data_IF_289882355021
#
_entry.id   IF_289882355021
#
_cell.length_a   1.000
_cell.length_b   1.000
_cell.length_c   1.000
_cell.angle_alpha   90.00
_cell.angle_beta   90.00
_cell.angle_gamma   90.00
#
_symmetry.space_group_name_H-M   'P 1'
#
loop_
_entity.id
_entity.type
_entity.pdbx_description
1 polymer ?
#
# COMPACT_ATOMS: atom_id res chain seq x y z
N UNK A 1 -35.29 -19.12 20.60
CA UNK A 1 -35.66 -17.83 21.79
C UNK A 1 -35.10 -17.99 22.62
N UNK A 2 -34.37 -16.98 23.83
CA UNK A 2 -33.27 -15.60 24.04
C UNK A 2 -32.68 -15.85 25.10
N UNK A 3 -31.26 -15.65 24.82
CA UNK A 3 -31.22 -14.50 26.05
C UNK A 3 -30.00 -14.66 27.12
N UNK A 4 -29.28 -14.00 26.91
CA UNK A 4 -27.85 -13.61 28.27
C UNK A 4 -26.77 -13.30 27.57
N UNK A 5 -26.30 -11.93 27.47
CA UNK A 5 -26.12 -10.72 27.98
C UNK A 5 -25.21 -10.97 29.34
N UNK A 6 -23.82 -10.38 28.92
CA UNK A 6 -22.78 -9.77 29.68
C UNK A 6 -22.54 -9.99 31.22
N UNK A 7 -21.19 -10.54 31.94
CA UNK A 7 -20.88 -10.00 32.82
C UNK A 7 -19.07 -9.50 32.77
N UNK A 8 -18.75 -8.91 32.97
CA UNK A 8 -17.44 -8.23 33.48
C UNK A 8 -16.98 -8.39 34.45
N UNK A 9 -16.28 -9.36 34.84
CA UNK A 9 -15.47 -9.29 36.16
C UNK A 9 -14.41 -8.72 36.06
N UNK A 10 -14.10 -7.55 36.42
CA UNK A 10 -13.48 -6.84 37.62
C UNK A 10 -11.54 -6.73 37.66
N UNK A 11 -10.78 -6.39 36.55
CA UNK A 11 -9.32 -5.82 37.09
C UNK A 11 -9.13 -5.00 37.92
N UNK A 12 -10.16 -5.08 38.59
CA UNK A 12 -10.09 -3.71 39.68
C UNK A 12 -9.87 -4.03 41.17
N UNK A 13 -8.98 -5.34 41.36
CA UNK A 13 -8.65 -5.92 42.72
C UNK A 13 -7.68 -6.74 43.13
N UNK A 14 -6.80 -6.37 42.50
CA UNK A 14 -4.83 -6.51 42.82
C UNK A 14 -4.12 -4.72 42.92
N UNK A 15 -4.94 -4.07 43.41
CA UNK A 15 -3.89 -2.64 43.34
C UNK A 15 -4.46 -2.22 44.87
N UNK A 16 -3.87 -2.92 45.54
CA UNK A 16 -3.67 -2.35 47.29
C UNK A 16 -2.60 -3.12 47.84
N UNK A 17 -1.52 -2.94 48.07
CA UNK A 17 -0.59 -3.38 49.08
C UNK A 17 0.64 -3.18 47.47
N UNK A 18 1.96 -2.94 48.18
CA UNK A 18 3.35 -2.83 47.68
C UNK A 18 3.76 -1.45 47.02
N UNK A 19 5.16 -1.54 47.54
CA UNK A 19 6.29 -0.64 46.61
C UNK A 19 6.40 -1.02 45.66
N UNK A 20 6.08 -0.65 44.16
CA UNK A 20 6.66 -1.44 42.88
C UNK A 20 7.66 -0.19 42.32
N UNK A 21 8.69 -0.79 41.93
CA UNK A 21 10.17 -0.10 41.27
C UNK A 21 9.83 -0.41 40.02
N UNK A 22 10.17 1.09 39.46
CA UNK A 22 9.62 2.32 38.38
C UNK A 22 10.48 1.42 36.95
N UNK A 23 11.09 -0.09 37.15
CA UNK A 23 11.87 -1.07 36.08
C UNK A 23 10.30 -1.87 35.55
N UNK A 24 9.52 -2.26 36.55
CA UNK A 24 8.52 -3.11 36.10
C UNK A 24 7.73 -2.15 34.98
N UNK A 25 7.82 -1.14 35.33
CA UNK A 25 6.42 -0.53 34.27
C UNK A 25 7.28 -0.35 33.07
N UNK A 26 8.28 0.00 33.10
CA UNK A 26 9.48 -0.47 31.95
C UNK A 26 9.02 -1.30 30.63
N UNK A 27 9.30 -2.58 31.38
CA UNK A 27 9.30 -3.88 30.89
C UNK A 27 7.67 -4.22 30.44
N UNK A 28 6.76 -3.71 30.91
CA UNK A 28 5.36 -3.98 30.98
C UNK A 28 5.00 -2.75 30.03
N UNK A 29 5.56 -1.56 29.92
CA UNK A 29 5.22 -0.67 29.05
C UNK A 29 5.49 -1.46 27.20
N UNK A 30 6.83 -1.70 26.86
CA UNK A 30 7.25 -2.77 26.29
C UNK A 30 6.80 -3.87 25.60
N UNK A 31 6.40 -4.33 26.63
CA UNK A 31 5.69 -5.89 26.59
C UNK A 31 3.95 -5.98 25.99
N UNK A 32 3.35 -4.34 26.51
CA UNK A 32 2.09 -3.82 25.84
C UNK A 32 2.22 -3.72 24.52
N UNK A 33 3.38 -3.13 24.39
CA UNK A 33 3.37 -2.46 22.63
C UNK A 33 3.42 -3.79 21.72
N UNK A 34 4.71 -4.51 21.92
CA UNK A 34 5.03 -5.81 21.49
C UNK A 34 4.10 -6.34 21.21
N UNK A 35 2.87 -6.87 22.33
CA UNK A 35 1.65 -7.39 22.14
C UNK A 35 0.58 -6.75 21.28
N UNK A 36 0.59 -5.50 21.31
CA UNK A 36 -0.26 -4.63 20.72
C UNK A 36 0.73 -4.91 18.93
N UNK A 37 1.71 -4.76 18.53
CA UNK A 37 1.67 -4.77 17.48
C UNK A 37 1.59 -6.19 16.74
N UNK A 38 2.01 -7.25 17.45
CA UNK A 38 1.68 -8.94 17.32
C UNK A 38 0.08 -8.59 17.05
N UNK A 39 -0.65 -7.99 17.79
CA UNK A 39 -2.51 -8.23 17.53
C UNK A 39 -2.61 -7.46 16.21
N UNK A 40 -1.80 -6.36 15.89
CA UNK A 40 -2.26 -5.69 14.51
C UNK A 40 -1.89 -6.53 12.98
N UNK A 41 -0.43 -7.38 13.27
CA UNK A 41 -0.02 -8.23 12.51
C UNK A 41 -0.71 -9.43 12.60
N UNK A 42 -1.41 -10.56 13.82
CA UNK A 42 -2.65 -10.97 13.31
C UNK A 42 -3.64 -10.49 13.04
N UNK A 43 -4.40 -9.62 13.17
CA UNK A 43 -5.31 -9.03 12.67
C UNK A 43 -5.14 -8.83 11.31
N UNK A 44 -3.84 -8.59 10.45
CA UNK A 44 -3.68 -8.38 9.19
C UNK A 44 -3.40 -9.60 8.63
N UNK A 45 -3.12 -10.97 9.30
CA UNK A 45 -2.90 -12.03 8.54
C UNK A 45 -4.28 -12.72 8.40
N UNK A 46 -5.36 -12.69 9.69
CA UNK A 46 -6.47 -12.76 9.72
C UNK A 46 -7.74 -12.27 9.03
N UNK A 47 -6.91 -11.02 8.28
CA UNK A 47 -7.64 -10.28 7.17
C UNK A 47 -7.46 -10.38 5.68
N UNK A 48 -6.15 -11.29 5.26
CA UNK A 48 -5.42 -11.90 4.23
C UNK A 48 -5.76 -12.43 4.14
N UNK A 49 -6.33 -13.80 5.03
CA UNK A 49 -6.93 -14.67 4.87
C UNK A 49 -8.30 -15.04 4.34
N UNK A 50 -9.29 -14.03 5.55
CA UNK A 50 -10.26 -13.74 4.87
C UNK A 50 -10.93 -13.15 3.63
N UNK A 51 -9.68 -12.24 3.37
CA UNK A 51 -9.54 -11.56 1.61
C UNK A 51 -9.72 -12.40 1.18
N UNK A 52 -8.95 -12.80 0.82
CA UNK A 52 -7.92 -14.50 -0.07
C UNK A 52 -9.15 -15.71 -0.15
N UNK A 53 -9.95 -15.88 0.67
CA UNK A 53 -11.68 -16.91 0.63
C UNK A 53 -13.11 -16.10 0.30
N UNK A 54 -12.73 -14.81 0.11
CA UNK A 54 -13.87 -14.00 -0.25
C UNK A 54 -13.98 -13.50 -1.46
N UNK A 55 -12.67 -13.56 -1.98
CA UNK A 55 -12.15 -13.51 -3.33
C UNK A 55 -12.52 -14.87 -4.45
N UNK A 56 -12.43 -16.17 -3.53
CA UNK A 56 -12.72 -17.79 -4.63
C UNK A 56 -14.09 -17.70 -4.85
N UNK A 57 -14.91 -17.45 -3.41
CA UNK A 57 -16.15 -17.45 -3.27
C UNK A 57 -17.44 -17.06 -4.50
N UNK A 58 -17.19 -15.91 -5.50
CA UNK A 58 -17.99 -15.12 -5.97
C UNK A 58 -17.57 -15.42 -7.46
N UNK A 59 -17.14 -16.75 -7.95
CA UNK A 59 -17.43 -16.79 -9.36
C UNK A 59 -18.50 -16.95 -10.34
N UNK A 60 -19.63 -15.64 -10.52
CA UNK A 60 -20.76 -15.67 -10.91
C UNK A 60 -20.06 -15.00 -12.82
N UNK A 61 -21.02 -15.49 -13.20
CA UNK A 61 -20.59 -14.63 -14.73
C UNK A 61 -19.99 -13.78 -15.71
N UNK A 62 -19.27 -13.62 -15.96
CA UNK A 62 -18.60 -12.53 -16.47
C UNK A 62 -19.34 -11.52 -17.29
N UNK A 63 -19.87 -10.48 -16.71
CA UNK A 63 -20.49 -9.30 -17.56
C UNK A 63 -20.04 -8.82 -18.47
N UNK A 64 -20.06 -8.12 -19.79
CA UNK A 64 -19.90 -7.64 -20.44
C UNK A 64 -19.18 -6.25 -20.32
N UNK A 65 -19.66 -5.40 -19.26
CA UNK A 65 -18.89 -4.37 -18.89
C UNK A 65 -17.47 -4.90 -17.54
N UNK A 66 -17.71 -6.11 -17.12
CA UNK A 66 -16.66 -6.27 -16.26
C UNK A 66 -15.54 -6.85 -17.37
N UNK A 67 -15.77 -7.79 -18.57
CA UNK A 67 -14.88 -7.91 -19.53
C UNK A 67 -14.16 -6.58 -20.15
N UNK A 68 -15.39 -5.69 -20.79
CA UNK A 68 -14.09 -4.37 -20.97
C UNK A 68 -13.32 -3.50 -19.93
N UNK A 69 -13.76 -3.57 -19.18
CA UNK A 69 -12.83 -3.27 -17.63
C UNK A 69 -11.89 -3.89 -17.16
N UNK A 70 -11.67 -5.07 -17.95
CA UNK A 70 -10.54 -6.09 -17.34
C UNK A 70 -9.67 -5.81 -18.97
N UNK A 71 -10.25 -5.45 -20.31
CA UNK A 71 -9.67 -5.69 -21.46
C UNK A 71 -8.72 -3.97 -21.04
N UNK A 72 -9.24 -3.15 -20.85
CA UNK A 72 -8.98 -1.48 -20.14
C UNK A 72 -7.98 -2.09 -19.31
N UNK A 73 -8.02 -2.58 -18.09
CA UNK A 73 -6.63 -3.15 -17.37
C UNK A 73 -6.09 -4.04 -17.92
N UNK A 74 -5.90 -4.50 -19.24
CA UNK A 74 -4.78 -5.49 -19.50
C UNK A 74 -3.30 -4.78 -19.41
N UNK A 75 -3.20 -3.85 -20.34
CA UNK A 75 -1.89 -2.94 -20.18
C UNK A 75 -1.57 -3.20 -19.37
N UNK A 76 -2.30 -2.42 -17.97
CA UNK A 76 -1.66 -2.35 -17.05
C UNK A 76 -1.13 -3.48 -16.13
N UNK A 77 -1.87 -4.44 -16.18
CA UNK A 77 -1.73 -5.81 -15.75
C UNK A 77 -0.48 -6.45 -16.21
N UNK A 78 -0.02 -6.70 -17.92
CA UNK A 78 0.89 -7.29 -17.97
C UNK A 78 2.41 -6.90 -17.36
N UNK A 79 2.11 -5.11 -17.69
CA UNK A 79 3.14 -4.15 -17.21
C UNK A 79 3.60 -4.31 -15.88
N UNK A 80 2.62 -5.07 -15.13
CA UNK A 80 2.91 -5.00 -13.55
C UNK A 80 3.81 -6.93 -13.45
N UNK A 81 3.34 -7.62 -14.39
CA UNK A 81 3.31 -8.81 -15.05
C UNK A 81 5.09 -8.61 -15.12
N UNK A 82 5.41 -7.93 -15.93
CA UNK A 82 6.86 -7.59 -16.14
C UNK A 82 7.70 -7.01 -15.37
N UNK A 83 6.86 -6.56 -14.24
CA UNK A 83 7.75 -5.80 -13.47
C UNK A 83 7.97 -6.80 -12.09
N UNK A 84 7.03 -7.82 -12.28
CA UNK A 84 7.26 -9.19 -10.89
C UNK A 84 8.31 -10.08 -11.33
N UNK A 85 8.00 -10.27 -12.84
CA UNK A 85 9.31 -11.31 -13.48
C UNK A 85 10.48 -10.82 -13.23
N UNK A 86 10.76 -9.58 -13.64
CA UNK A 86 11.67 -8.59 -13.50
C UNK A 86 11.93 -8.93 -11.76
N UNK A 87 11.36 -8.31 -10.68
CA UNK A 87 11.60 -8.43 -9.66
C UNK A 87 12.21 -9.40 -8.86
N UNK A 88 11.42 -10.58 -9.25
CA UNK A 88 11.51 -12.16 -9.34
C UNK A 88 13.21 -12.87 -9.58
N UNK A 89 13.39 -12.42 -10.53
CA UNK A 89 14.60 -12.69 -11.64
C UNK A 89 15.84 -12.24 -10.58
N UNK A 90 15.90 -10.85 -10.09
CA UNK A 90 16.53 -10.22 -9.34
C UNK A 90 16.65 -10.80 -7.97
N UNK A 91 15.65 -11.66 -7.35
CA UNK A 91 15.70 -12.43 -6.25
C UNK A 91 16.54 -13.61 -6.62
N UNK A 92 16.32 -14.38 -7.49
CA UNK A 92 17.60 -15.73 -7.59
C UNK A 92 18.62 -14.84 -7.90
N UNK A 93 18.87 -13.55 -8.56
CA UNK A 93 20.59 -13.16 -8.45
C UNK A 93 20.95 -13.30 -7.14
N UNK A 94 20.15 -12.58 -6.40
CA UNK A 94 20.58 -12.06 -4.71
C UNK A 94 20.66 -13.51 -4.16
N UNK A 95 19.86 -13.97 -4.48
CA UNK A 95 20.34 -15.71 -3.38
C UNK A 95 21.31 -16.52 -4.01
N UNK A 96 21.90 -16.35 -5.45
CA UNK A 96 23.23 -16.91 -5.76
C UNK A 96 24.18 -16.56 -5.29
N UNK A 97 24.14 -15.35 -5.23
CA UNK A 97 25.02 -13.58 -4.44
C UNK A 97 25.43 -13.57 -2.75
N UNK A 98 24.85 -14.48 -1.89
CA UNK A 98 24.90 -14.42 -0.66
C UNK A 98 24.52 -12.89 -0.45
N UNK A 99 23.76 -12.29 -1.33
CA UNK A 99 23.08 -11.17 -0.49
C UNK A 99 22.61 -10.80 0.30
N UNK A 100 22.63 -9.39 1.00
CA UNK A 100 21.73 -8.57 2.00
C UNK A 100 20.73 -9.18 2.31
N UNK A 101 19.99 -9.62 3.25
CA UNK A 101 18.55 -9.88 3.20
C UNK A 101 17.61 -9.57 3.44
N UNK A 102 18.05 -8.18 3.83
CA UNK A 102 17.31 -6.79 3.55
C UNK A 102 16.69 -6.42 2.20
N UNK A 103 17.70 -6.77 1.55
CA UNK A 103 17.62 -6.47 -0.21
C UNK A 103 16.79 -7.63 -0.85
N UNK A 104 17.06 -9.13 -0.54
CA UNK A 104 15.74 -9.89 -0.71
C UNK A 104 14.73 -9.73 -0.25
N UNK A 105 14.72 -9.36 1.45
CA UNK A 105 13.04 -9.27 1.62
C UNK A 105 12.33 -8.06 0.91
N UNK A 106 13.24 -6.58 0.78
CA UNK A 106 12.64 -5.75 -0.38
C UNK A 106 12.41 -6.40 -1.78
N UNK A 107 12.95 -7.09 -2.40
CA UNK A 107 12.72 -7.53 -3.79
C UNK A 107 11.19 -8.31 -3.71
N UNK A 108 11.25 -9.26 -2.47
CA UNK A 108 10.53 -10.63 -2.22
C UNK A 108 9.10 -9.47 -1.91
N UNK A 109 9.04 -8.39 -0.92
CA UNK A 109 7.56 -7.76 -0.51
C UNK A 109 6.81 -6.56 -2.05
N UNK A 110 8.28 -6.70 -3.22
CA UNK A 110 7.59 -5.83 -4.13
C UNK A 110 7.20 -6.84 -5.28
N UNK A 111 7.59 -8.07 -5.28
CA UNK A 111 6.91 -9.01 -5.79
C UNK A 111 5.20 -9.37 -5.29
N UNK A 112 5.10 -9.39 -4.26
CA UNK A 112 4.24 -9.22 -3.50
C UNK A 112 3.16 -8.52 -3.56
N UNK A 113 3.39 -7.70 -3.47
CA UNK A 113 2.75 -6.11 -3.83
C UNK A 113 2.28 -5.91 -5.23
N UNK A 114 3.13 -6.05 -6.16
CA UNK A 114 2.89 -6.28 -8.13
C UNK A 114 2.13 -7.02 -7.57
N UNK A 115 1.76 -8.36 -7.62
CA UNK A 115 0.89 -9.47 -7.49
C UNK A 115 -0.79 -9.48 -6.84
N UNK A 116 -0.67 -8.62 -5.61
CA UNK A 116 -1.53 -7.95 -5.05
C UNK A 116 -2.67 -7.11 -5.80
N UNK A 117 -1.62 -6.52 -6.17
CA UNK A 117 -1.84 -5.45 -7.43
C UNK A 117 -2.53 -5.63 -8.65
N UNK A 118 -2.34 -6.72 -9.14
CA UNK A 118 -2.96 -7.62 -10.62
C UNK A 118 -3.75 -8.02 -10.01
N UNK A 119 -3.89 -8.90 -8.77
CA UNK A 119 -4.87 -9.60 -8.49
C UNK A 119 -6.37 -8.83 -8.31
N UNK A 120 -5.77 -7.70 -7.30
CA UNK A 120 -7.02 -6.73 -7.12
C UNK A 120 -7.52 -5.97 -8.36
N UNK A 121 -6.42 -5.69 -9.38
CA UNK A 121 -6.99 -4.99 -10.92
C UNK A 121 -7.54 -6.42 -11.50
N UNK A 122 -7.81 -7.19 -11.55
CA UNK A 122 -8.48 -8.59 -11.91
C UNK A 122 -9.90 -8.71 -11.27
N UNK A 123 -9.71 -8.26 -10.55
CA UNK A 123 -10.93 -8.51 -9.65
C UNK A 123 -11.71 -7.64 -9.15
N UNK A 124 -11.53 -6.15 -9.51
CA UNK A 124 -11.97 -4.69 -8.98
C UNK A 124 -13.45 -5.09 -9.48
N UNK A 125 -14.06 -3.76 -8.98
CA UNK A 125 -15.70 -3.68 -9.22
C UNK A 125 -15.70 -2.76 -10.48
N UNK A 126 -16.36 -2.77 -11.11
CA UNK A 126 -16.58 -1.81 -12.42
C UNK A 126 -16.49 -0.56 -11.67
N UNK A 127 -15.99 0.81 -12.64
CA UNK A 127 -16.52 2.48 -11.80
C UNK A 127 -18.18 2.90 -12.10
N UNK A 128 -18.37 3.56 -11.13
CA UNK A 128 -19.45 4.48 -10.95
C UNK A 128 -19.48 5.62 -11.76
N UNK A 129 -18.06 6.21 -11.54
CA UNK A 129 -17.66 7.34 -12.64
C UNK A 129 -16.18 7.23 -13.04
N UNK A 130 -15.76 7.72 -14.69
CA UNK A 130 -14.83 7.90 -15.10
C UNK A 130 -14.41 9.06 -15.17
N UNK A 131 -13.35 9.68 -15.31
CA UNK A 131 -12.89 11.20 -16.04
C UNK A 131 -12.66 11.13 -17.01
N UNK A 132 -13.02 11.96 -18.10
CA UNK A 132 -12.90 12.14 -19.18
C UNK A 132 -11.37 12.72 -19.43
N UNK A 133 -10.77 12.69 -21.15
CA UNK A 133 -9.90 13.44 -21.24
C UNK A 133 -8.43 12.84 -21.42
N UNK A 134 -7.23 13.40 -22.16
CA UNK A 134 -5.90 12.71 -22.45
C UNK A 134 -5.27 13.11 -20.95
N UNK A 135 -5.58 14.09 -20.24
CA UNK A 135 -4.70 14.47 -18.98
C UNK A 135 -4.83 13.52 -17.79
N UNK A 136 -5.95 13.31 -17.88
CA UNK A 136 -6.27 12.43 -16.34
C UNK A 136 -5.69 10.86 -16.61
N UNK A 137 -5.60 10.51 -18.26
CA UNK A 137 -5.10 9.02 -18.33
C UNK A 137 -3.65 9.16 -18.84
N UNK A 138 -3.08 10.40 -19.12
CA UNK A 138 -1.56 10.63 -19.22
C UNK A 138 -1.14 10.62 -17.44
N UNK A 139 -1.79 11.02 -17.12
CA UNK A 139 -1.05 11.38 -15.84
C UNK A 139 -1.32 10.14 -15.10
N UNK A 140 -1.86 8.99 -14.69
CA UNK A 140 -2.57 7.99 -14.77
C UNK A 140 -1.45 6.76 -15.01
N UNK A 141 -1.01 6.87 -16.58
CA UNK A 141 0.14 6.20 -16.72
C UNK A 141 1.50 6.74 -17.00
N UNK A 142 2.08 7.52 -17.03
CA UNK A 142 3.38 8.47 -16.69
C UNK A 142 3.27 8.05 -15.21
N UNK A 143 2.44 8.67 -14.12
CA UNK A 143 3.01 8.40 -12.51
C UNK A 143 2.86 6.72 -12.50
N UNK A 144 2.30 6.07 -13.35
CA UNK A 144 2.72 4.23 -13.21
C UNK A 144 4.03 4.24 -13.64
N UNK A 145 4.48 4.50 -14.92
CA UNK A 145 5.59 4.26 -15.31
C UNK A 145 6.74 4.51 -15.37
N UNK A 146 6.83 5.45 -14.84
CA UNK A 146 7.99 6.39 -14.24
C UNK A 146 8.89 5.28 -13.28
N UNK A 147 8.19 5.29 -12.12
CA UNK A 147 8.27 4.32 -10.50
C UNK A 147 8.60 3.45 -10.87
N UNK A 148 8.12 2.58 -11.64
CA UNK A 148 9.04 1.06 -12.23
C UNK A 148 10.38 1.13 -13.23
N UNK A 149 10.79 1.90 -14.04
CA UNK A 149 11.70 2.19 -14.79
C UNK A 149 13.05 2.29 -13.12
N UNK A 150 12.40 3.24 -12.52
CA UNK A 150 13.30 3.50 -11.35
C UNK A 150 13.90 2.18 -10.58
N UNK A 151 12.75 1.04 -10.36
CA UNK A 151 12.68 -0.28 -9.28
C UNK A 151 13.37 -1.06 -10.69
N UNK A 152 13.17 -0.91 -11.81
CA UNK A 152 13.99 -2.13 -12.49
C UNK A 152 15.58 -1.80 -12.82
N UNK A 153 16.30 -0.75 -12.45
CA UNK A 153 17.59 -0.16 -12.60
C UNK A 153 19.01 -1.58 -11.94
N UNK A 154 19.79 -1.77 -12.32
CA UNK A 154 20.84 -2.29 -11.79
C UNK A 154 21.37 -1.42 -10.63
N UNK A 155 21.51 -1.68 -9.61
CA UNK A 155 22.22 -1.01 -8.28
C UNK A 155 23.55 -0.90 -7.82
N UNK A 156 24.40 0.41 -8.03
CA UNK A 156 25.39 0.18 -7.62
C UNK A 156 26.09 -0.26 -6.54
N UNK A 157 26.93 -0.98 -6.44
CA UNK A 157 27.82 -1.00 -4.77
C UNK A 157 27.96 -0.04 -3.58
N UNK A 158 26.77 0.56 -2.65
CA UNK A 158 26.56 1.17 -2.09
C UNK A 158 27.40 0.24 -0.97
N UNK A 159 28.09 1.72 0.36
CA UNK A 159 28.25 0.64 1.62
C UNK A 159 27.88 0.00 2.20
N UNK A 160 27.57 -1.52 2.78
CA UNK A 160 26.74 -2.34 3.53
C UNK A 160 26.03 -1.71 4.35
N UNK A 161 25.98 -0.64 5.14
CA UNK A 161 24.90 -0.10 6.11
C UNK A 161 23.85 1.15 5.54
N UNK A 162 24.50 1.25 4.27
CA UNK A 162 23.70 2.43 3.67
C UNK A 162 23.00 1.64 2.94
N UNK A 163 23.57 0.41 1.95
CA UNK A 163 22.42 -0.47 1.30
C UNK A 163 20.91 -0.87 2.71
N UNK A 164 21.80 -1.68 3.55
CA UNK A 164 20.89 -2.35 4.61
C UNK A 164 19.82 -1.02 5.11
N UNK A 165 20.15 -0.16 5.48
CA UNK A 165 19.16 1.38 5.29
C UNK A 165 18.18 1.05 4.53
N UNK A 166 18.70 1.65 2.95
CA UNK A 166 17.46 2.41 1.96
C UNK A 166 16.89 0.51 1.76
N UNK A 167 17.33 -0.42 1.74
CA UNK A 167 16.43 -1.87 1.82
C UNK A 167 15.40 -2.15 2.76
N UNK A 168 15.74 -1.49 3.60
CA UNK A 168 14.61 -1.68 4.99
C UNK A 168 13.69 -0.65 4.72
N UNK A 169 14.16 0.59 4.24
CA UNK A 169 13.29 1.93 3.88
C UNK A 169 12.14 1.43 2.68
N UNK A 170 12.90 0.80 1.49
CA UNK A 170 11.98 0.23 0.75
C UNK A 170 10.99 -0.97 1.07
N UNK A 171 11.65 -2.23 1.98
CA UNK A 171 10.56 -2.94 2.80
C UNK A 171 9.46 -2.68 3.54
N UNK A 172 9.72 -1.28 4.25
CA UNK A 172 8.40 -1.05 4.72
C UNK A 172 7.76 -0.21 3.96
N UNK A 173 7.89 0.53 2.72
CA UNK A 173 7.22 1.43 1.72
C UNK A 173 6.54 0.06 1.32
N UNK A 174 7.27 -0.69 0.86
CA UNK A 174 6.40 -2.56 0.03
C UNK A 174 5.05 -3.05 1.10
N UNK A 175 5.67 -3.11 2.46
CA UNK A 175 4.77 -3.47 3.34
C UNK A 175 3.50 -2.62 3.83
N UNK A 176 3.79 -1.23 3.45
CA UNK A 176 2.48 0.11 4.16
C UNK A 176 1.98 -0.18 2.38
N UNK A 177 1.87 -0.30 1.35
CA UNK A 177 1.41 -0.32 0.15
C UNK A 177 0.31 -1.35 0.26
N UNK A 178 0.85 -2.68 0.60
CA UNK A 178 -0.20 -4.19 0.54
C UNK A 178 -0.89 -4.09 1.81
N UNK A 179 -0.37 -3.12 3.22
CA UNK A 179 -1.09 -3.32 3.79
C UNK A 179 -2.52 -1.69 3.24
N UNK A 180 -2.26 -1.14 2.70
CA UNK A 180 -3.43 -0.10 1.66
C UNK A 180 -3.98 -0.50 0.56
N UNK A 181 -3.27 -1.36 0.20
CA UNK A 181 -4.10 -1.97 -1.14
C UNK A 181 -5.39 -2.91 -0.13
N UNK A 182 -4.93 -3.69 0.97
CA UNK A 182 -6.37 -4.38 1.37
C UNK A 182 -7.04 -3.63 2.09
N UNK A 183 -7.44 -2.53 2.45
CA UNK A 183 -7.99 -1.41 2.73
C UNK A 183 -9.08 -1.32 1.58
N UNK A 184 -8.31 -1.12 0.42
CA UNK A 184 -8.91 -0.22 -0.23
C UNK A 184 -9.78 -1.60 -1.28
N UNK A 185 -9.01 -2.65 -1.76
CA UNK A 185 -9.68 -3.78 -1.86
C UNK A 185 -9.99 -3.11 -3.45
N UNK A 186 -11.04 -3.98 -3.47
CA UNK A 186 -11.57 -4.06 -4.95
C UNK A 186 -11.57 -2.86 -5.59
N UNK A 187 -11.58 -1.57 -5.14
CA UNK A 187 -11.64 -0.10 -5.69
C UNK A 187 -10.57 0.25 -6.00
N UNK A 188 -9.38 -0.63 -5.89
CA UNK A 188 -8.48 -0.18 -6.54
C UNK A 188 -8.58 0.58 -8.25
N UNK A 189 -7.56 1.44 -8.53
CA UNK A 189 -7.79 1.86 -10.07
C UNK A 189 -6.27 2.57 -9.80
N UNK A 190 -5.56 2.28 -11.36
CA UNK A 190 -4.57 2.97 -11.44
C UNK A 190 -4.86 4.50 -12.84
N UNK A 191 -5.88 4.58 -13.11
CA UNK A 191 -6.47 5.47 -13.69
C UNK A 191 -7.63 5.98 -12.99
N UNK A 192 -7.65 7.82 -12.81
CA UNK A 192 -8.74 8.21 -12.18
C UNK A 192 -10.26 8.08 -12.66
N UNK A 193 -10.45 7.14 -11.47
CA UNK A 193 -11.58 6.54 -11.17
C UNK A 193 -12.76 6.14 -10.18
N UNK A 194 -13.84 6.56 -10.06
CA UNK A 194 -14.50 6.25 -8.85
C UNK A 194 -15.40 5.73 -8.91
N UNK A 195 -15.01 4.14 -8.00
CA UNK A 195 -15.69 2.81 -7.76
C UNK A 195 -15.94 2.33 -6.25
N UNK A 196 -15.12 2.93 -4.88
CA UNK A 196 -16.53 3.21 -4.26
C UNK A 196 -15.27 4.36 -3.48
N UNK A 197 -16.27 4.86 -2.12
CA UNK A 197 -15.43 5.61 -1.42
C UNK A 197 -14.91 4.95 0.00
N UNK A 198 -13.83 5.19 0.14
CA UNK A 198 -13.13 4.38 1.03
C UNK A 198 -12.32 5.27 2.21
N UNK A 199 -12.76 5.24 3.51
CA UNK A 199 -12.19 6.06 4.74
C UNK A 199 -11.43 5.95 5.64
N UNK A 200 -11.64 4.53 5.88
CA UNK A 200 -11.60 3.33 7.12
C UNK A 200 -9.83 3.24 6.89
N UNK A 201 -9.27 2.66 8.22
CA UNK A 201 -7.97 2.16 7.85
C UNK A 201 -7.13 3.57 8.17
N UNK A 202 -5.97 3.25 7.06
CA UNK A 202 -4.98 4.38 6.71
C UNK A 202 -5.92 5.62 6.32
N UNK A 203 -6.98 5.16 5.16
CA UNK A 203 -7.68 6.56 4.99
C UNK A 203 -8.05 7.49 5.71
N UNK A 204 -8.13 7.20 7.36
CA UNK A 204 -8.91 7.86 8.18
C UNK A 204 -7.21 9.42 8.60
N UNK A 205 -6.45 9.12 8.15
CA UNK A 205 -5.30 9.83 8.43
C UNK A 205 -5.33 10.64 7.13
N UNK A 206 -4.99 10.60 6.05
CA UNK A 206 -4.62 10.91 4.99
C UNK A 206 -5.17 10.60 3.43
N UNK A 207 -5.31 11.26 2.60
CA UNK A 207 -6.69 10.24 1.57
C UNK A 207 -5.79 9.61 0.79
N UNK A 208 -4.37 10.17 0.40
CA UNK A 208 -3.33 8.87 -0.60
C UNK A 208 -2.29 8.52 0.56
N UNK A 209 -2.87 7.12 1.27
CA UNK A 209 -1.62 6.91 1.72
C UNK A 209 -0.78 5.89 0.57
N UNK A 210 -1.59 4.82 -0.14
CA UNK A 210 -0.53 4.39 -1.40
C UNK A 210 0.44 5.11 -1.64
N UNK A 211 0.00 6.29 -2.34
CA UNK A 211 0.93 7.33 -2.54
C UNK A 211 2.28 7.58 -1.50
N UNK A 212 2.05 7.35 -0.74
CA UNK A 212 2.90 8.26 0.20
C UNK A 212 3.89 6.88 0.45
N UNK A 213 3.47 5.31 0.46
CA UNK A 213 3.84 4.54 0.65
C UNK A 213 4.74 3.72 -0.93
N UNK A 214 4.07 4.20 -1.89
CA UNK A 214 5.01 4.33 -3.29
C UNK A 214 6.16 5.26 -3.30
N UNK A 215 5.83 6.49 -2.68
CA UNK A 215 7.13 6.85 -2.67
C UNK A 215 8.16 6.75 -1.84
N UNK A 216 7.97 6.25 -0.64
CA UNK A 216 9.46 5.36 -0.15
C UNK A 216 9.82 4.40 -0.68
N UNK A 217 9.15 3.79 -1.57
CA UNK A 217 9.85 2.31 -2.23
C UNK A 217 10.55 3.23 -3.29
N UNK A 218 10.07 4.16 -3.77
CA UNK A 218 10.87 4.64 -5.56
C UNK A 218 11.92 5.03 -4.96
N UNK A 219 11.73 6.19 -3.10
CA UNK A 219 12.99 7.22 -3.07
C UNK A 219 14.06 5.92 -2.22
N UNK A 220 13.95 5.04 -1.96
CA UNK A 220 15.05 3.71 -1.60
C UNK A 220 15.55 3.20 -2.70
N UNK A 221 14.60 3.28 -3.68
CA UNK A 221 15.22 2.50 -5.08
C UNK A 221 16.19 3.28 -5.78
N UNK A 222 16.20 4.58 -6.12
CA UNK A 222 16.57 5.40 -6.42
C UNK A 222 17.82 5.65 -5.89
N UNK A 223 17.77 6.35 -4.31
CA UNK A 223 18.64 6.52 -3.44
C UNK A 223 20.04 5.49 -3.70
N UNK A 224 19.84 4.07 -4.11
CA UNK A 224 20.55 2.82 -4.51
C UNK A 224 21.20 3.02 -5.91
N UNK A 225 20.64 3.93 -6.55
CA UNK A 225 22.03 4.18 -7.80
C UNK A 225 22.95 4.75 -7.77
N UNK A 226 22.99 5.43 -6.64
CA UNK A 226 24.05 6.71 -5.71
C UNK A 226 24.75 7.52 -7.85
N UNK A 227 23.54 8.06 -8.15
CA UNK A 227 23.44 8.82 -9.10
C UNK A 227 22.85 9.93 -8.57
N UNK A 228 22.94 11.21 -9.47
CA UNK A 228 21.84 12.37 -9.43
C UNK A 228 20.36 12.25 -10.28
N UNK A 229 20.56 11.53 -11.50
CA UNK A 229 19.14 11.24 -12.51
C UNK A 229 17.77 10.65 -11.47
N UNK A 230 18.36 9.46 -11.12
CA UNK A 230 17.04 9.22 -10.04
C UNK A 230 16.39 9.72 -9.27
N UNK A 231 17.20 10.39 -8.77
CA UNK A 231 16.71 11.37 -7.80
C UNK A 231 15.79 12.75 -8.65
N UNK A 232 15.88 13.12 -9.81
CA UNK A 232 15.57 13.51 -11.07
C UNK A 232 13.94 12.77 -11.32
N UNK A 233 14.25 11.55 -11.34
CA UNK A 233 13.31 10.66 -11.93
C UNK A 233 12.09 10.60 -10.83
N UNK A 234 12.65 10.94 -9.69
CA UNK A 234 11.47 10.24 -8.06
C UNK A 234 10.92 12.07 -8.39
N UNK A 235 11.17 13.12 -8.31
CA UNK A 235 11.08 14.22 -8.13
C UNK A 235 9.80 14.11 -9.42
N UNK A 236 10.02 14.16 -10.73
CA UNK A 236 9.15 14.06 -12.03
C UNK A 236 8.17 13.13 -11.44
N UNK A 237 8.12 11.66 -10.85
CA UNK A 237 7.75 11.14 -10.22
C UNK A 237 6.14 11.70 -9.87
N UNK A 238 6.99 12.27 -8.34
CA UNK A 238 6.03 13.11 -7.35
C UNK A 238 5.22 14.30 -8.18
N UNK A 239 5.99 14.53 -9.11
CA UNK A 239 5.26 15.69 -9.68
C UNK A 239 3.73 15.53 -10.98
N UNK A 240 4.01 14.47 -11.71
CA UNK A 240 3.30 13.34 -11.81
C UNK A 240 2.04 12.90 -11.37
N UNK A 241 2.33 12.57 -9.99
CA UNK A 241 1.47 12.27 -8.88
C UNK A 241 1.00 13.37 -8.26
N UNK A 242 1.05 14.65 -8.32
CA UNK A 242 0.36 15.52 -7.53
C UNK A 242 -1.22 15.79 -8.24
N UNK A 243 -1.18 16.11 -9.84
CA UNK A 243 -2.11 16.33 -10.69
C UNK A 243 -2.92 15.13 -10.74
N UNK A 244 -2.11 13.55 -10.72
CA UNK A 244 -3.27 12.63 -10.37
C UNK A 244 -4.13 12.01 -9.12
N UNK A 245 -3.31 12.75 -8.32
CA UNK A 245 -4.77 13.22 -6.94
C UNK A 245 -5.29 13.79 -7.56
N UNK A 246 -5.28 14.83 -7.52
CA UNK A 246 -6.28 16.08 -7.96
C UNK A 246 -7.30 15.47 -8.93
N UNK A 247 -7.03 14.92 -9.66
CA UNK A 247 -8.24 14.08 -11.07
C UNK A 247 -8.92 13.35 -10.03
N UNK A 248 -8.08 12.57 -9.10
CA UNK A 248 -8.85 11.10 -8.63
C UNK A 248 -9.98 12.08 -7.19
N UNK A 249 -9.29 13.18 -6.62
CA UNK A 249 -10.64 13.66 -6.03
C UNK A 249 -11.40 14.58 -6.34
N UNK A 250 -11.31 15.18 -7.67
CA UNK A 250 -12.24 15.59 -8.47
C UNK A 250 -13.44 14.29 -8.68
N UNK A 251 -13.03 13.49 -9.04
CA UNK A 251 -13.69 12.18 -9.89
C UNK A 251 -14.85 11.51 -8.40
N UNK A 252 -13.78 11.97 -7.45
CA UNK A 252 -14.60 11.30 -5.66
C UNK A 252 -15.46 11.91 -5.43
N UNK A 253 -15.60 13.52 -5.71
CA UNK A 253 -16.22 14.51 -5.38
C UNK A 253 -17.49 14.65 -6.11
N UNK A 254 -16.98 14.26 -7.37
CA UNK A 254 -18.58 14.22 -8.28
C UNK A 254 -19.66 13.28 -7.89
N UNK A 255 -18.51 12.13 -7.62
CA UNK A 255 -19.19 10.52 -7.23
C UNK A 255 -19.74 10.72 -6.35
N UNK A 256 -19.04 11.16 -4.72
CA UNK A 256 -19.94 10.88 -3.77
C UNK A 256 -20.28 11.71 -2.67
N UNK A 257 -21.37 12.05 -2.46
CA UNK A 257 -21.74 13.31 -1.72
C UNK A 257 -20.84 13.60 -0.44
N UNK A 258 -20.24 12.91 0.46
CA UNK A 258 -19.60 12.01 1.68
C UNK A 258 -18.95 13.04 1.58
N UNK A 259 -17.98 12.88 0.26
CA UNK A 259 -16.49 12.77 -0.22
C UNK A 259 -15.71 14.54 0.51
N UNK A 260 -17.34 15.55 0.60
CA UNK A 260 -16.42 16.83 1.00
C UNK A 260 -16.23 16.62 2.13
N UNK A 261 -17.02 15.95 3.05
CA UNK A 261 -16.99 16.18 4.46
C UNK A 261 -15.83 15.06 4.99
N UNK A 262 -15.09 13.83 4.16
CA UNK A 262 -14.03 13.20 4.40
C UNK A 262 -13.17 14.09 3.81
N UNK A 263 -13.00 15.21 2.78
CA UNK A 263 -11.80 15.65 2.32
C UNK A 263 -11.41 16.99 3.55
N UNK A 264 -12.55 17.95 3.99
CA UNK A 264 -12.65 18.53 5.28
C UNK A 264 -11.52 18.00 6.33
N UNK A 265 -11.58 16.64 7.19
CA UNK A 265 -10.84 16.01 8.22
C UNK A 265 -9.89 15.75 7.66
N UNK A 266 -9.14 15.42 6.88
CA UNK A 266 -7.99 14.93 6.11
C UNK A 266 -7.41 15.61 5.25
N UNK A 267 -5.92 15.34 5.42
CA UNK A 267 -5.10 15.38 4.61
C UNK A 267 -4.67 14.78 3.32
N UNK A 268 -4.17 15.22 2.31
CA UNK A 268 -3.79 14.83 1.42
C UNK A 268 -3.01 13.73 1.05
N UNK A 269 -1.44 13.81 1.90
CA UNK A 269 -0.68 13.38 1.99
C UNK A 269 -0.05 13.06 3.70
N UNK A 270 0.37 14.89 3.92
CA UNK A 270 0.98 15.08 5.44
C UNK A 270 -0.09 16.25 6.00
N UNK A 271 -0.44 15.31 6.82
CA UNK A 271 -0.87 16.41 7.96
C UNK A 271 -0.32 17.80 8.48
N UNK A 272 -0.84 19.17 7.71
CA UNK A 272 -0.75 20.62 8.27
C UNK A 272 0.02 21.07 6.85
N UNK A 273 0.60 19.81 6.04
CA UNK A 273 1.32 20.00 4.83
C UNK A 273 0.63 20.64 3.61
N UNK A 274 -0.12 19.28 3.42
CA UNK A 274 -0.60 19.05 1.72
C UNK A 274 -2.04 17.76 1.97
#
# INVERSE_FOLDING_TARGET
MPGKIWECKSITAVLAHDKIPVQKHLSNLVFIRRARDLQLLCKAEAMLANAGLALLRRGGAVTREKLHDLIAASPVILWFGVGAAGSLSRVVELLGAEANPFLIGCQLANVAFLLVAIALLALRIPPVKKQQGAGPVLAGVIGCLVPFVVVLLPQRALPPGILTALSALGLLGAALSICVLFWLGRSFSILPQARKLVTKGPYRFVRHPLYLAEFLIVASRASELAQPWPLVAFAFAVGCQLPRMRYEERILAEAFPDYRDYARRTARLIPGVY
#
